data_IF_965198105669
#
_entry.id   IF_965198105669
#
_cell.length_a   1.000
_cell.length_b   1.000
_cell.length_c   1.000
_cell.angle_alpha   90.00
_cell.angle_beta   90.00
_cell.angle_gamma   90.00
#
_symmetry.space_group_name_H-M   'P 1'
#
loop_
_entity.id
_entity.type
_entity.pdbx_description
1 polymer ?
#
# COMPACT_ATOMS: atom_id res chain seq x y z
N UNK A 1 13.81 -4.69 8.51
CA UNK A 1 13.31 -5.49 9.01
C UNK A 1 13.29 -7.00 8.48
N UNK A 2 12.51 -8.27 9.40
CA UNK A 2 11.99 -8.96 8.89
C UNK A 2 10.68 -9.50 9.10
N UNK A 3 9.88 -9.68 8.16
CA UNK A 3 8.18 -9.53 8.34
C UNK A 3 7.45 -11.04 7.97
N UNK A 4 6.24 -11.91 7.66
CA UNK A 4 5.44 -12.37 6.92
C UNK A 4 4.75 -11.66 6.16
N UNK A 5 4.98 -12.37 4.74
CA UNK A 5 3.70 -12.19 4.00
C UNK A 5 3.23 -12.88 3.07
N UNK A 6 2.13 -13.15 2.48
CA UNK A 6 2.03 -14.32 1.90
C UNK A 6 1.90 -13.85 0.41
N UNK A 7 2.51 -14.49 -0.46
CA UNK A 7 3.32 -14.14 -1.48
C UNK A 7 2.63 -15.11 -2.40
N UNK A 8 2.91 -14.35 -3.87
CA UNK A 8 1.77 -15.17 -5.16
C UNK A 8 3.51 -15.45 -5.77
N UNK A 9 4.29 -16.30 -6.11
CA UNK A 9 5.19 -16.74 -6.84
C UNK A 9 4.53 -16.68 -8.18
N UNK A 10 4.00 -17.26 -8.70
CA UNK A 10 3.18 -18.01 -10.05
C UNK A 10 2.12 -17.18 -10.07
N UNK A 11 1.50 -16.91 -11.06
CA UNK A 11 0.08 -17.50 -11.90
C UNK A 11 -0.83 -18.98 -11.90
N UNK A 12 -2.15 -18.75 -11.46
CA UNK A 12 -2.74 -19.72 -10.88
C UNK A 12 -2.25 -20.87 -9.42
N UNK A 13 -1.18 -20.38 -8.82
CA UNK A 13 -0.58 -21.43 -7.82
C UNK A 13 -1.49 -20.70 -6.35
N UNK A 14 -1.18 -21.35 -5.22
CA UNK A 14 -1.42 -21.39 -4.17
C UNK A 14 -0.31 -19.96 -3.57
N UNK A 15 -0.92 -19.01 -2.44
CA UNK A 15 -0.13 -18.23 -2.11
C UNK A 15 0.34 -19.27 -0.68
N UNK A 16 1.73 -18.47 -0.92
CA UNK A 16 3.21 -19.11 0.06
C UNK A 16 2.90 -18.16 0.93
N UNK A 17 3.07 -18.72 2.29
CA UNK A 17 3.45 -17.32 3.28
C UNK A 17 4.87 -17.99 4.19
N UNK A 18 5.39 -16.55 3.51
CA UNK A 18 7.06 -16.69 3.57
C UNK A 18 7.85 -15.65 4.17
N UNK A 19 8.76 -15.38 5.10
CA UNK A 19 9.56 -14.73 5.79
C UNK A 19 10.40 -13.67 4.85
N UNK A 20 9.84 -12.46 4.75
CA UNK A 20 10.40 -11.15 3.54
C UNK A 20 11.20 -10.24 4.33
N UNK A 21 12.00 -9.94 3.47
CA UNK A 21 12.94 -8.45 3.95
C UNK A 21 11.96 -7.44 3.38
N UNK A 22 11.89 -6.24 5.00
CA UNK A 22 11.27 -5.31 4.81
C UNK A 22 12.22 -4.24 4.81
N UNK A 23 12.24 -2.98 4.08
CA UNK A 23 12.88 -1.84 4.23
C UNK A 23 12.44 -1.08 5.45
N UNK A 24 12.96 -0.03 5.69
CA UNK A 24 12.11 1.47 6.63
C UNK A 24 11.41 1.87 5.89
N UNK A 25 10.57 2.97 6.21
CA UNK A 25 10.01 4.34 5.45
C UNK A 25 11.18 5.30 4.97
N UNK A 26 10.93 5.39 3.95
CA UNK A 26 11.90 6.57 3.58
C UNK A 26 10.93 7.85 3.92
N UNK A 27 11.43 8.67 2.91
CA UNK A 27 10.81 10.36 3.12
C UNK A 27 9.34 10.12 2.64
N UNK A 28 8.56 10.90 3.49
CA UNK A 28 6.92 10.67 2.81
C UNK A 28 6.22 9.35 2.83
N UNK A 29 7.42 8.16 3.31
CA UNK A 29 6.25 6.77 3.78
C UNK A 29 5.81 6.65 4.99
N UNK A 30 5.42 5.46 5.40
CA UNK A 30 4.44 4.83 6.64
C UNK A 30 4.95 3.96 7.03
N UNK A 31 5.60 3.42 7.89
CA UNK A 31 5.56 2.00 8.27
C UNK A 31 4.25 1.49 8.83
N UNK A 32 3.46 0.82 8.97
CA UNK A 32 2.54 0.16 9.08
C UNK A 32 2.45 -1.30 9.76
N UNK A 33 1.89 -1.49 11.21
CA UNK A 33 1.40 -3.24 11.34
C UNK A 33 0.36 -3.40 11.21
N UNK A 34 -0.16 -4.57 10.28
CA UNK A 34 -1.44 -4.63 9.90
C UNK A 34 -1.95 -5.43 11.37
N UNK A 35 -2.87 -4.91 11.17
CA UNK A 35 -3.81 -5.78 12.48
C UNK A 35 -4.80 -6.30 12.03
N UNK A 36 -5.67 -6.34 10.57
CA UNK A 36 -6.88 -6.76 9.82
C UNK A 36 -6.64 -6.64 8.58
N UNK A 37 -6.99 -7.24 7.72
CA UNK A 37 -6.93 -6.97 6.04
C UNK A 37 -8.52 -7.58 5.82
N UNK A 38 -8.97 -7.29 4.45
CA UNK A 38 -10.26 -7.97 4.10
C UNK A 38 -9.90 -8.41 2.93
N UNK A 39 -10.42 -9.62 2.13
CA UNK A 39 -10.16 -10.25 0.82
C UNK A 39 -10.85 -9.52 -0.01
N UNK A 40 -10.35 -9.25 -1.28
CA UNK A 40 -10.91 -8.48 -2.63
C UNK A 40 -11.13 -10.05 -3.36
N UNK A 41 -11.92 -9.66 -4.37
CA UNK A 41 -12.18 -10.38 -5.50
C UNK A 41 -10.67 -10.04 -6.56
N UNK A 42 -10.74 -9.15 -6.16
CA UNK A 42 -9.77 -8.49 -7.83
C UNK A 42 -8.32 -9.21 -7.19
N UNK A 43 -7.76 -9.59 -5.71
CA UNK A 43 -6.28 -10.42 -5.37
C UNK A 43 -6.63 -11.63 -6.21
N UNK A 44 -7.59 -12.08 -5.88
CA UNK A 44 -7.88 -13.80 -7.07
C UNK A 44 -7.97 -13.68 -8.58
N UNK A 45 -8.67 -12.25 -9.11
CA UNK A 45 -8.40 -12.25 -10.15
C UNK A 45 -7.02 -11.90 -11.05
N UNK A 46 -6.09 -11.60 -9.77
CA UNK A 46 -4.41 -11.17 -10.26
C UNK A 46 -3.88 -12.84 -9.88
N UNK A 47 -4.20 -13.37 -8.77
CA UNK A 47 -3.54 -14.62 -8.49
C UNK A 47 -3.51 -15.65 -9.80
N UNK A 48 -5.05 -15.83 -9.91
CA UNK A 48 -5.31 -16.79 -11.12
C UNK A 48 -5.03 -16.48 -12.57
N UNK A 49 -4.01 -15.52 -12.91
CA UNK A 49 -4.03 -14.79 -14.10
C UNK A 49 -4.28 -14.30 -15.24
N UNK A 50 -5.92 -14.10 -14.34
CA UNK A 50 -6.76 -13.50 -15.62
C UNK A 50 -6.54 -11.88 -15.71
N UNK A 51 -6.30 -11.03 -15.03
CA UNK A 51 -5.45 -10.09 -14.77
C UNK A 51 -4.34 -9.82 -15.80
N UNK A 52 -4.56 -9.27 -17.08
CA UNK A 52 -3.20 -8.74 -18.04
C UNK A 52 -1.83 -7.95 -17.27
N UNK A 53 -2.67 -7.34 -16.16
CA UNK A 53 -1.63 -5.99 -15.25
C UNK A 53 -0.86 -7.05 -14.36
N UNK A 54 -1.40 -8.10 -14.11
CA UNK A 54 -0.79 -8.87 -13.26
C UNK A 54 0.63 -9.52 -13.25
N UNK A 55 1.45 -9.21 -11.83
CA UNK A 55 3.16 -9.05 -12.36
C UNK A 55 3.26 -10.13 -11.12
N UNK A 56 4.19 -10.93 -11.22
CA UNK A 56 5.03 -11.90 -10.28
C UNK A 56 6.43 -12.09 -9.98
N UNK A 57 6.98 -12.40 -8.95
CA UNK A 57 6.05 -12.62 -7.89
C UNK A 57 5.99 -11.61 -6.54
N UNK A 58 4.34 -11.15 -6.32
CA UNK A 58 3.93 -10.26 -5.27
C UNK A 58 3.49 -10.18 -4.20
N UNK A 59 3.17 -9.47 -3.59
CA UNK A 59 2.70 -9.45 -2.08
C UNK A 59 0.55 -9.31 -2.94
N UNK A 60 -0.15 -9.65 -2.44
CA UNK A 60 -1.63 -9.13 -3.38
C UNK A 60 -1.80 -8.86 -1.26
N UNK A 61 -3.32 -8.38 -1.84
CA UNK A 61 -3.98 -7.60 -0.79
C UNK A 61 -3.61 -5.83 -0.95
N UNK A 62 -5.12 -5.47 -0.33
CA UNK A 62 -4.76 -3.82 -0.59
C UNK A 62 -5.94 -2.90 0.38
N UNK A 63 -6.80 -4.09 1.07
CA UNK A 63 -7.83 -3.67 1.84
C UNK A 63 -7.09 -3.67 3.69
N UNK A 64 -6.15 -3.20 4.02
CA UNK A 64 -5.82 -3.55 5.39
C UNK A 64 -6.06 -2.50 6.10
N UNK A 65 -6.27 -2.45 7.22
CA UNK A 65 -5.84 -1.50 8.35
C UNK A 65 -5.06 -1.94 9.49
N UNK A 66 -4.17 -0.59 9.80
CA UNK A 66 -3.27 -0.93 11.23
C UNK A 66 -2.80 0.39 12.14
N UNK A 67 -1.74 -0.12 12.45
CA UNK A 67 -1.23 0.96 13.30
C UNK A 67 0.26 1.76 13.04
N UNK A 68 0.24 2.60 12.61
CA UNK A 68 1.81 3.54 12.61
C UNK A 68 3.00 2.76 13.52
N UNK A 69 3.94 2.29 12.98
CA UNK A 69 5.11 1.99 13.94
C UNK A 69 6.15 3.34 13.91
N UNK A 70 6.09 3.52 12.08
CA UNK A 70 7.28 4.72 12.08
C UNK A 70 6.84 5.53 10.90
N UNK A 71 7.46 6.60 11.08
CA UNK A 71 7.12 7.58 9.47
C UNK A 71 8.06 8.23 8.83
N UNK A 72 8.11 8.37 7.96
CA UNK A 72 9.87 8.80 7.17
C UNK A 72 9.64 10.37 7.25
N UNK A 73 10.19 11.20 7.14
CA UNK A 73 10.64 12.48 6.55
C UNK A 73 9.75 12.95 5.57
N UNK A 74 9.34 14.46 6.59
CA UNK A 74 7.98 15.30 5.73
C UNK A 74 7.61 14.42 5.91
N UNK A 75 6.55 13.20 6.87
CA UNK A 75 5.23 12.84 6.90
C UNK A 75 4.65 13.56 8.49
N UNK A 76 3.84 14.54 8.35
CA UNK A 76 3.03 15.38 9.33
C UNK A 76 1.82 14.77 9.23
N UNK A 77 1.26 14.22 8.50
CA UNK A 77 -0.31 14.32 8.34
C UNK A 77 -0.93 12.93 9.87
N UNK A 78 0.00 11.97 9.76
CA UNK A 78 -0.27 10.44 10.87
C UNK A 78 0.89 10.85 11.69
N UNK A 79 1.39 10.12 12.84
CA UNK A 79 2.53 9.58 14.19
C UNK A 79 2.34 8.76 14.46
N UNK A 80 3.38 7.57 15.29
CA UNK A 80 3.19 6.48 15.65
C UNK A 80 1.92 6.09 16.53
N UNK A 81 1.56 5.26 16.63
CA UNK A 81 0.24 4.80 17.62
C UNK A 81 -1.11 5.18 16.77
N UNK A 82 -1.07 6.20 15.64
CA UNK A 82 -2.44 6.21 14.51
C UNK A 82 -2.68 5.23 14.30
N UNK A 83 -3.86 4.66 13.97
CA UNK A 83 -4.94 4.20 13.10
C UNK A 83 -5.09 4.14 12.14
N UNK A 84 -4.69 3.67 10.81
CA UNK A 84 -5.32 3.60 9.60
C UNK A 84 -5.86 2.88 8.97
N UNK A 85 -6.20 3.20 7.60
CA UNK A 85 -6.86 2.45 6.93
C UNK A 85 -5.94 2.95 5.54
N UNK A 86 -4.59 2.28 4.87
CA UNK A 86 -4.53 2.31 3.41
C UNK A 86 -5.62 2.73 2.13
N UNK A 87 -5.30 3.86 1.21
CA UNK A 87 -6.17 3.96 0.17
C UNK A 87 -5.33 3.22 -0.95
N UNK A 88 -6.02 2.05 -1.50
CA UNK A 88 -5.68 1.59 -2.77
C UNK A 88 -5.30 2.72 -3.88
N UNK A 89 -5.87 3.96 -4.22
CA UNK A 89 -5.36 4.71 -4.97
C UNK A 89 -5.20 5.83 -4.65
N UNK A 90 -3.55 6.28 -4.01
CA UNK A 90 -3.27 7.19 -3.29
C UNK A 90 -3.23 8.28 -4.63
N UNK A 91 -2.99 9.74 -3.08
CA UNK A 91 -2.96 11.26 -4.32
C UNK A 91 -1.60 11.69 -4.31
N UNK A 92 -0.94 11.62 -5.50
CA UNK A 92 0.41 13.01 -5.22
C UNK A 92 0.03 14.39 -5.27
N UNK A 93 -1.30 14.79 -4.74
CA UNK A 93 -1.46 16.03 -4.86
C UNK A 93 -0.86 17.05 -5.59
N UNK A 94 -0.32 16.92 -6.84
CA UNK A 94 0.36 17.67 -7.22
C UNK A 94 -0.59 17.58 -8.62
N UNK A 95 -0.55 16.78 -9.25
CA UNK A 95 -1.20 16.52 -10.69
C UNK A 95 -2.66 17.17 -10.36
N UNK A 96 -2.83 17.12 -11.86
CA UNK A 96 -4.20 18.13 -11.98
C UNK A 96 -5.42 16.77 -12.18
N UNK A 97 -5.34 15.98 -11.91
CA UNK A 97 -6.16 15.38 -11.22
C UNK A 97 -6.62 15.12 -9.77
N UNK A 98 -5.47 15.32 -9.16
CA UNK A 98 -5.69 15.41 -7.75
C UNK A 98 -5.44 16.64 -7.27
N UNK A 99 -5.67 17.91 -7.99
CA UNK A 99 -6.25 19.21 -7.61
C UNK A 99 -7.58 19.24 -8.09
N UNK A 100 -8.26 18.86 -9.24
CA UNK A 100 -9.40 18.94 -9.46
C UNK A 100 -10.50 17.81 -8.24
N UNK A 101 -11.03 18.94 -7.97
CA UNK A 101 -12.26 18.72 -6.76
C UNK A 101 -13.18 17.66 -7.24
N UNK A 102 -13.05 17.46 -8.64
CA UNK A 102 -14.02 15.86 -8.68
C UNK A 102 -13.31 14.35 -9.20
N UNK A 103 -12.35 14.60 -9.27
CA UNK A 103 -11.55 13.04 -9.37
C UNK A 103 -10.39 12.76 -8.44
N UNK A 104 -10.03 11.68 -8.43
CA UNK A 104 -9.30 10.87 -7.47
C UNK A 104 -8.24 9.78 -8.08
N UNK A 105 -8.14 10.07 -9.73
CA UNK A 105 -7.48 9.39 -10.57
C UNK A 105 -6.02 9.69 -10.77
N UNK A 106 -5.31 10.05 -9.59
CA UNK A 106 -3.61 10.45 -9.91
C UNK A 106 -2.83 10.12 -10.87
N UNK A 107 -2.63 9.90 -11.63
CA UNK A 107 -1.70 9.90 -12.78
C UNK A 107 -0.20 9.51 -12.59
N UNK A 108 0.67 9.69 -11.48
CA UNK A 108 2.06 9.69 -11.06
C UNK A 108 1.91 8.37 -10.17
N UNK A 109 1.04 8.01 -9.53
CA UNK A 109 0.62 7.05 -8.49
C UNK A 109 0.03 5.89 -9.68
N UNK A 110 -0.65 6.26 -11.02
CA UNK A 110 -0.98 5.13 -11.28
C UNK A 110 0.12 4.55 -12.45
N UNK A 111 0.93 5.58 -12.49
CA UNK A 111 2.60 4.76 -13.60
C UNK A 111 3.02 3.67 -13.06
N UNK A 112 3.17 3.65 -11.79
CA UNK A 112 4.50 2.89 -11.25
C UNK A 112 3.34 2.01 -10.45
N UNK A 113 1.93 1.96 -10.07
CA UNK A 113 1.09 1.07 -8.99
C UNK A 113 0.77 -0.10 -9.60
N UNK A 114 0.99 0.18 -11.08
CA UNK A 114 0.41 -1.14 -12.46
C UNK A 114 1.62 -1.93 -12.69
N UNK A 115 2.77 -1.70 -12.29
CA UNK A 115 3.98 -2.23 -11.94
C UNK A 115 4.34 -3.08 -11.00
N UNK A 116 3.42 -2.94 -9.86
CA UNK A 116 3.76 -3.33 -8.21
C UNK A 116 4.54 -2.71 -7.54
N UNK A 117 5.36 -1.28 -8.11
CA UNK A 117 5.84 -0.52 -7.31
C UNK A 117 5.63 0.49 -6.57
N UNK A 118 6.56 1.43 -6.01
CA UNK A 118 6.23 2.12 -4.98
C UNK A 118 6.88 3.52 -6.07
N UNK A 119 6.42 4.77 -6.22
CA UNK A 119 6.48 5.65 -6.84
C UNK A 119 7.92 6.40 -7.37
N UNK A 120 8.78 5.59 -6.34
CA UNK A 120 10.54 5.99 -6.78
C UNK A 120 10.59 4.59 -7.41
N UNK A 121 9.86 4.04 -8.26
CA UNK A 121 9.85 2.84 -9.40
C UNK A 121 11.00 1.47 -8.37
N UNK A 122 11.12 1.57 -6.98
CA UNK A 122 11.32 0.51 -6.42
C UNK A 122 10.29 -0.25 -5.42
N UNK A 123 10.78 -1.36 -4.55
CA UNK A 123 10.08 -2.25 -3.71
C UNK A 123 10.46 -1.89 -2.58
N UNK A 124 9.81 -2.19 -1.46
CA UNK A 124 10.79 -2.30 0.06
C UNK A 124 10.32 -3.77 0.31
N UNK A 125 10.10 -4.15 -0.61
CA UNK A 125 10.29 -5.67 -0.24
C UNK A 125 11.11 -6.78 -0.61
N UNK A 126 11.56 -7.35 -0.07
CA UNK A 126 12.71 -8.86 -0.61
C UNK A 126 12.29 -9.95 -0.17
N UNK A 127 13.03 -11.04 -1.34
CA UNK A 127 12.83 -12.20 -0.86
C UNK A 127 14.05 -12.85 -1.18
N UNK A 128 15.15 -13.06 -0.41
CA UNK A 128 16.49 -13.85 -1.03
C UNK A 128 17.17 -12.99 -1.79
N UNK A 129 16.83 -11.56 -1.62
CA UNK A 129 17.91 -10.79 -2.28
C UNK A 129 17.18 -10.61 -3.50
N UNK A 130 16.11 -10.55 -3.69
CA UNK A 130 15.15 -10.02 -4.83
C UNK A 130 14.53 -9.76 -4.82
N UNK A 131 13.48 -8.46 -5.60
CA UNK A 131 12.55 -7.47 -5.07
C UNK A 131 11.17 -8.18 -5.35
N UNK A 132 10.55 -8.01 -4.10
CA UNK A 132 8.86 -8.53 -4.18
C UNK A 132 8.03 -7.27 -5.00
N UNK A 133 6.95 -7.31 -6.20
CA UNK A 133 6.32 -6.64 -6.43
C UNK A 133 5.06 -6.41 -5.08
N UNK A 134 4.11 -5.37 -5.27
CA UNK A 134 3.08 -5.55 -4.04
C UNK A 134 2.12 -4.33 -4.84
N UNK A 135 0.63 -4.48 -4.63
CA UNK A 135 -0.19 -4.32 -5.24
C UNK A 135 -0.68 -2.77 -4.23
N UNK A 136 -0.07 -2.68 -2.73
CA UNK A 136 -0.95 -1.57 -2.19
C UNK A 136 0.54 -0.80 -2.29
N UNK A 137 0.25 0.31 -2.86
CA UNK A 137 1.03 2.06 -2.71
C UNK A 137 0.90 2.68 -1.88
N UNK A 138 1.82 2.86 -1.07
CA UNK A 138 1.86 3.13 0.32
C UNK A 138 1.27 4.64 0.25
N UNK A 139 0.55 5.11 1.82
CA UNK A 139 0.13 5.59 2.31
C UNK A 139 1.29 7.08 2.03
N UNK A 140 0.34 7.82 0.83
CA UNK A 140 1.31 9.61 1.01
C UNK A 140 -0.04 10.32 2.04
N UNK A 141 0.55 10.09 2.72
CA UNK A 141 -0.26 11.00 3.89
C UNK A 141 0.13 12.78 3.87
N UNK A 142 -0.21 13.00 3.16
CA UNK A 142 -0.47 14.56 3.62
C UNK A 142 -2.02 14.73 3.36
N UNK A 143 -2.65 15.58 4.71
CA UNK A 143 -3.84 16.15 5.22
C UNK A 143 -4.81 16.30 3.66
N UNK A 144 -5.46 15.28 3.19
CA UNK A 144 -6.55 15.99 2.10
C UNK A 144 -7.69 16.85 2.88
N UNK A 145 -8.12 17.64 2.76
CA UNK A 145 -9.76 18.38 2.98
C UNK A 145 -10.23 17.30 2.98
N UNK A 146 -10.38 16.06 2.19
CA UNK A 146 -11.20 15.30 2.49
C UNK A 146 -11.35 14.04 3.17
N UNK A 147 -9.66 14.05 3.57
CA UNK A 147 -9.55 13.12 5.14
C UNK A 147 -10.30 13.27 5.97
N UNK A 148 -10.03 15.31 6.38
CA UNK A 148 -10.81 15.11 7.40
C UNK A 148 -12.66 14.94 7.72
N UNK A 149 -13.13 13.93 6.83
CA UNK A 149 -14.31 13.54 6.73
C UNK A 149 -14.33 12.13 7.69
N UNK A 150 -12.98 11.33 7.88
CA UNK A 150 -13.12 10.75 9.19
C UNK A 150 -13.37 10.22 10.04
N UNK A 151 -14.15 10.10 10.57
CA UNK A 151 -14.86 10.24 12.13
C UNK A 151 -13.69 9.88 12.93
N UNK A 152 -13.24 10.86 13.94
CA UNK A 152 -12.95 9.97 15.29
C UNK A 152 -14.07 9.55 15.89
N UNK A 153 -14.07 8.03 16.06
CA UNK A 153 -15.06 7.50 16.27
C UNK A 153 -14.99 7.61 17.89
N UNK A 154 -15.48 7.71 19.00
CA UNK A 154 -15.23 8.19 20.30
C UNK A 154 -14.73 7.27 20.48
N UNK A 155 -13.66 7.46 21.52
CA UNK A 155 -13.54 6.35 22.45
C UNK A 155 -14.72 5.62 23.78
N UNK A 156 -15.78 4.78 23.06
CA UNK A 156 -16.52 4.01 24.27
C UNK A 156 -15.52 3.72 25.78
N UNK A 157 -16.14 4.50 26.91
CA UNK A 157 -15.76 3.82 27.55
C UNK A 157 -16.00 2.76 28.44
#
# INVERSE_FOLDING_TARGET
MKTRAAVAFESGKPLEIVEVDLEGPKAGEVLVEIKATGICHTDEFTRSGADPEGAFPAILGHEGAGVVLEVGAGVTSVAPGDHVIPLYTPECRECDYCLHPKTNLCQMVRATQGQGLMPDGTSRFSYNGKPLLHYICLLYTSPSPRDLSTSRMPSSA
#
